data_IF_158231624205
#
_entry.id   IF_158231624205
#
_cell.length_a   1.000
_cell.length_b   1.000
_cell.length_c   1.000
_cell.angle_alpha   90.00
_cell.angle_beta   90.00
_cell.angle_gamma   90.00
#
_symmetry.space_group_name_H-M   'P 1'
#
loop_
_entity.id
_entity.type
_entity.pdbx_description
1 polymer ?
#
# COMPACT_ATOMS: atom_id res chain seq x y z
N UNK A 1 1.64 20.87 -28.35
CA UNK A 1 0.83 21.70 -27.47
C UNK A 1 1.61 21.98 -26.44
N UNK A 2 2.19 23.45 -26.21
CA UNK A 2 3.24 23.95 -25.05
C UNK A 2 2.57 23.71 -23.80
N UNK A 3 3.22 23.01 -22.85
CA UNK A 3 3.19 22.49 -21.29
C UNK A 3 3.28 23.92 -20.72
N UNK A 4 4.03 25.05 -21.04
CA UNK A 4 4.77 25.96 -20.28
C UNK A 4 2.86 26.90 -20.67
N UNK A 5 2.11 26.96 -21.28
CA UNK A 5 0.74 27.20 -21.74
C UNK A 5 -0.17 26.90 -21.08
N UNK A 6 -0.60 26.06 -20.81
CA UNK A 6 -2.09 25.63 -20.07
C UNK A 6 -1.50 26.61 -18.75
N UNK A 7 -3.00 27.05 -18.80
CA UNK A 7 -3.26 27.89 -17.36
C UNK A 7 -3.78 27.53 -16.29
N UNK A 8 -3.80 25.68 -16.32
CA UNK A 8 -4.36 25.54 -15.16
C UNK A 8 -3.05 24.78 -14.48
N UNK A 9 -1.83 24.70 -15.41
CA UNK A 9 -0.93 23.77 -15.08
C UNK A 9 -0.07 24.62 -14.67
N UNK A 10 0.35 26.05 -15.08
CA UNK A 10 1.14 27.15 -14.42
C UNK A 10 1.86 27.31 -13.23
N UNK A 11 0.20 26.98 -12.04
CA UNK A 11 0.27 27.55 -10.81
C UNK A 11 0.69 26.39 -10.26
N UNK A 12 0.67 24.91 -10.34
CA UNK A 12 0.87 24.27 -9.83
C UNK A 12 2.42 22.90 -10.60
N UNK A 13 2.00 23.13 -11.36
CA UNK A 13 3.92 22.36 -11.79
C UNK A 13 4.69 23.83 -11.97
N UNK A 14 6.48 23.45 -11.30
CA UNK A 14 7.32 23.91 -11.56
C UNK A 14 8.71 23.33 -11.61
N UNK A 15 9.54 23.85 -12.21
CA UNK A 15 10.98 23.27 -12.56
C UNK A 15 11.71 23.48 -11.44
N UNK A 16 12.12 22.13 -10.49
CA UNK A 16 13.18 22.57 -10.15
C UNK A 16 14.46 22.96 -10.56
N UNK A 17 15.63 23.23 -9.95
CA UNK A 17 17.01 24.01 -10.36
C UNK A 17 17.74 23.01 -10.84
N UNK A 18 17.37 21.38 -11.02
CA UNK A 18 18.20 20.56 -11.67
C UNK A 18 16.56 20.35 -12.77
N UNK A 19 15.99 21.08 -13.14
CA UNK A 19 15.02 21.43 -14.35
C UNK A 19 14.17 19.89 -14.60
N UNK A 20 13.78 19.54 -12.97
CA UNK A 20 12.78 18.70 -12.71
C UNK A 20 11.85 19.02 -12.21
N UNK A 21 10.54 18.08 -13.09
CA UNK A 21 9.19 19.16 -13.00
C UNK A 21 8.63 18.86 -11.21
N UNK A 22 8.33 19.41 -10.73
CA UNK A 22 7.37 19.13 -9.06
C UNK A 22 6.14 19.52 -9.11
N UNK A 23 4.90 18.99 -8.67
CA UNK A 23 4.27 19.20 -8.13
C UNK A 23 3.86 19.69 -6.90
N UNK A 24 3.33 21.56 -7.00
CA UNK A 24 3.09 22.11 -5.89
C UNK A 24 1.89 21.31 -5.20
N UNK A 25 1.81 20.49 -3.98
CA UNK A 25 0.63 20.17 -3.77
C UNK A 25 0.11 20.33 -3.09
N UNK A 26 -0.14 21.81 -2.39
CA UNK A 26 -1.04 22.51 -1.88
C UNK A 26 -1.89 23.09 -2.97
N UNK A 27 -1.49 23.54 -3.85
CA UNK A 27 -2.08 23.59 -5.11
C UNK A 27 -2.61 23.04 -5.90
N UNK A 28 -2.46 21.63 -5.80
CA UNK A 28 -2.80 20.48 -6.69
C UNK A 28 -4.47 20.14 -6.24
N UNK A 29 -5.32 19.94 -7.53
CA UNK A 29 -7.18 19.90 -7.34
C UNK A 29 -7.01 18.78 -7.98
N UNK A 30 -5.96 17.67 -8.20
CA UNK A 30 -5.97 16.10 -8.65
C UNK A 30 -6.63 15.69 -9.80
N UNK A 31 -6.92 16.97 -10.89
CA UNK A 31 -7.64 17.01 -12.04
C UNK A 31 -6.74 16.30 -12.78
N UNK A 32 -5.93 15.81 -13.18
CA UNK A 32 -5.07 14.96 -13.55
C UNK A 32 -4.81 15.34 -15.07
N UNK A 33 -4.91 16.75 -15.37
CA UNK A 33 -4.72 17.75 -16.79
C UNK A 33 -3.53 17.59 -17.16
N UNK A 34 -2.07 17.41 -15.88
CA UNK A 34 -0.99 17.01 -16.45
C UNK A 34 -0.40 16.07 -16.82
N UNK A 35 -1.27 14.98 -16.45
CA UNK A 35 -0.82 13.30 -16.81
C UNK A 35 -1.11 13.34 -18.70
N UNK A 36 -2.44 13.78 -18.95
CA UNK A 36 -2.79 14.13 -20.40
C UNK A 36 -1.86 14.45 -21.22
N UNK A 37 -1.22 16.03 -20.64
CA UNK A 37 -0.33 16.86 -21.65
C UNK A 37 0.91 16.72 -21.48
N UNK A 38 1.69 15.32 -20.42
CA UNK A 38 3.02 15.29 -20.66
C UNK A 38 3.63 14.65 -21.68
N UNK A 39 4.78 15.50 -22.12
CA UNK A 39 5.01 14.91 -23.58
C UNK A 39 6.22 13.29 -23.04
N UNK A 40 6.67 13.73 -21.89
CA UNK A 40 7.88 12.43 -21.63
C UNK A 40 7.02 11.22 -20.78
N UNK A 41 5.09 11.47 -20.93
CA UNK A 41 4.57 10.80 -19.73
C UNK A 41 5.66 10.35 -18.17
N UNK A 42 5.84 11.31 -18.10
CA UNK A 42 6.51 11.44 -16.19
C UNK A 42 5.77 11.61 -15.91
N UNK A 43 4.75 12.55 -16.06
CA UNK A 43 3.55 12.55 -14.76
C UNK A 43 2.44 11.32 -15.31
N UNK A 44 2.17 10.43 -14.11
CA UNK A 44 1.13 9.50 -13.94
C UNK A 44 0.26 9.36 -12.79
N UNK A 45 -1.00 9.05 -12.90
CA UNK A 45 -1.51 8.55 -12.11
C UNK A 45 -1.71 7.67 -11.41
N UNK A 46 -0.94 7.45 -10.42
CA UNK A 46 -0.68 6.32 -9.68
C UNK A 46 -2.14 5.89 -8.69
N UNK A 47 -2.66 4.66 -9.26
CA UNK A 47 -3.41 4.20 -8.61
C UNK A 47 -4.74 4.46 -9.38
N UNK A 48 -5.74 4.05 -9.13
CA UNK A 48 -7.16 4.23 -9.80
C UNK A 48 -8.42 3.99 -8.86
N UNK A 49 -9.85 4.63 -8.91
CA UNK A 49 -10.66 4.42 -7.63
C UNK A 49 -11.27 2.59 -8.22
N UNK A 50 -11.66 1.76 -7.41
CA UNK A 50 -12.01 1.09 -7.89
C UNK A 50 -12.20 0.12 -6.93
N UNK A 51 -14.09 -0.44 -7.07
CA UNK A 51 -14.85 -1.39 -6.39
C UNK A 51 -14.57 -2.41 -5.84
N UNK A 52 -15.16 -3.12 -4.71
CA UNK A 52 -14.27 -4.16 -4.44
C UNK A 52 -14.44 -5.17 -5.56
N UNK A 53 -15.99 -4.95 -5.80
CA UNK A 53 -15.96 -6.49 -6.88
C UNK A 53 -15.34 -6.81 -8.12
N UNK A 54 -14.96 -5.22 -8.47
CA UNK A 54 -14.03 -4.94 -9.98
C UNK A 54 -12.74 -6.16 -9.76
N UNK A 55 -12.07 -5.51 -8.31
CA UNK A 55 -10.87 -6.16 -7.92
C UNK A 55 -11.09 -7.67 -7.69
N UNK A 56 -12.31 -8.21 -7.40
CA UNK A 56 -12.45 -9.70 -6.92
C UNK A 56 -12.30 -10.21 -8.55
N UNK A 57 -13.21 -9.67 -9.62
CA UNK A 57 -13.54 -10.12 -10.72
C UNK A 57 -12.31 -9.78 -11.71
N UNK A 58 -10.90 -9.12 -11.08
CA UNK A 58 -9.87 -8.81 -11.63
C UNK A 58 -8.42 -10.25 -11.48
N UNK A 59 -9.18 -10.50 -9.91
CA UNK A 59 -8.64 -11.80 -9.49
C UNK A 59 -8.73 -13.28 -9.99
N UNK A 60 -10.41 -13.38 -10.46
CA UNK A 60 -10.92 -14.79 -10.18
C UNK A 60 -10.16 -15.16 -11.89
N UNK A 61 -10.23 -14.06 -12.52
CA UNK A 61 -9.90 -14.01 -14.11
C UNK A 61 -8.49 -14.53 -14.38
N UNK A 62 -8.03 -15.10 -13.29
CA UNK A 62 -6.55 -15.70 -12.98
C UNK A 62 -6.85 -16.84 -12.28
N UNK A 63 -7.62 -17.60 -11.63
CA UNK A 63 -8.28 -18.64 -11.04
C UNK A 63 -7.80 -20.45 -11.33
N UNK A 64 -7.54 -20.15 -12.64
CA UNK A 64 -6.61 -21.14 -13.03
C UNK A 64 -5.26 -21.16 -12.59
N UNK A 65 -4.49 -20.16 -12.50
CA UNK A 65 -3.55 -20.12 -12.25
C UNK A 65 -3.11 -20.49 -10.42
N UNK A 66 -3.94 -19.83 -9.88
CA UNK A 66 -3.92 -20.28 -8.49
C UNK A 66 -4.50 -21.73 -7.94
N UNK A 67 -5.28 -22.60 -8.43
CA UNK A 67 -5.86 -24.16 -8.49
C UNK A 67 -4.51 -24.61 -8.62
N UNK A 68 -3.25 -24.57 -9.48
CA UNK A 68 -2.21 -25.20 -9.61
C UNK A 68 -1.13 -24.64 -9.09
N UNK A 69 -0.96 -23.63 -7.47
CA UNK A 69 0.28 -23.17 -6.65
C UNK A 69 -0.64 -22.34 -5.91
N UNK A 70 -0.38 -21.90 -4.81
CA UNK A 70 -1.11 -21.32 -3.47
C UNK A 70 -1.28 -19.81 -3.86
N UNK A 71 -1.37 -19.18 -5.02
CA UNK A 71 -1.62 -18.45 -5.64
C UNK A 71 -3.30 -17.97 -5.01
N UNK A 72 -3.41 -16.34 -4.45
CA UNK A 72 -4.46 -15.49 -4.66
C UNK A 72 -4.86 -13.99 -4.47
N UNK A 73 -4.80 -13.37 -3.48
CA UNK A 73 -5.19 -12.28 -3.52
C UNK A 73 -3.67 -11.61 -2.70
N UNK A 74 -2.78 -11.05 -2.71
CA UNK A 74 -1.98 -9.99 -2.12
C UNK A 74 -2.78 -8.73 -2.20
N UNK A 75 -2.51 -8.20 -0.84
CA UNK A 75 -2.92 -6.75 -0.93
C UNK A 75 -1.82 -6.11 -0.30
N UNK A 76 -1.60 -5.38 -0.75
CA UNK A 76 -0.09 -4.14 -0.34
C UNK A 76 -0.14 -2.85 -0.79
N UNK A 77 0.81 -1.91 -1.12
CA UNK A 77 0.85 -0.70 -1.60
C UNK A 77 1.31 0.28 -0.54
N UNK A 78 0.83 1.26 0.05
CA UNK A 78 0.68 2.18 1.05
C UNK A 78 0.88 1.59 2.42
N UNK A 79 0.17 1.52 3.28
CA UNK A 79 -0.11 1.05 4.58
C UNK A 79 -1.43 0.35 4.03
N UNK A 80 -2.02 -0.80 4.01
CA UNK A 80 -3.24 -1.63 3.93
C UNK A 80 -4.03 -1.37 5.13
N UNK A 81 -3.26 -1.40 5.87
CA UNK A 81 -4.44 -1.58 7.32
C UNK A 81 -4.67 0.17 7.66
N UNK A 82 -4.54 1.35 6.45
CA UNK A 82 -4.22 2.50 6.84
C UNK A 82 -6.43 2.42 6.82
N UNK A 83 -6.46 1.50 5.76
CA UNK A 83 -8.53 1.44 4.86
C UNK A 83 -8.84 0.87 5.55
N UNK A 84 -8.58 0.51 6.89
CA UNK A 84 -9.72 0.21 8.08
C UNK A 84 -10.75 -0.85 7.56
N UNK A 85 -11.91 -0.39 7.62
CA UNK A 85 -13.41 -1.30 6.98
C UNK A 85 -13.30 -1.28 5.52
N UNK A 86 -12.59 -0.89 4.95
CA UNK A 86 -12.47 -1.08 2.90
C UNK A 86 -11.52 -2.31 2.75
N UNK A 87 -10.17 -2.27 4.09
CA UNK A 87 -9.25 -3.84 3.34
C UNK A 87 -10.15 -5.31 4.66
N UNK A 88 -11.16 -4.73 5.41
CA UNK A 88 -12.08 -6.15 5.54
C UNK A 88 -13.05 -6.26 4.68
N UNK A 89 -13.61 -5.53 4.45
CA UNK A 89 -14.74 -5.73 3.37
C UNK A 89 -14.17 -6.08 2.07
N UNK A 90 -13.08 -6.07 1.39
CA UNK A 90 -12.02 -6.41 0.97
C UNK A 90 -12.51 -8.08 0.50
N UNK A 91 -11.20 -8.59 2.10
CA UNK A 91 -10.77 -9.92 2.73
C UNK A 91 -12.06 -10.58 2.71
N UNK A 92 -12.92 -10.21 3.48
CA UNK A 92 -14.28 -11.03 3.27
C UNK A 92 -14.97 -11.18 1.82
N UNK A 93 -14.91 -10.74 1.05
CA UNK A 93 -15.21 -10.50 -0.25
C UNK A 93 -14.36 -12.05 -0.65
N UNK A 94 -13.51 -11.57 -0.66
CA UNK A 94 -12.08 -12.78 -1.06
C UNK A 94 -12.28 -14.06 -0.53
N UNK A 95 -12.59 -14.31 0.77
CA UNK A 95 -12.84 -15.33 1.46
C UNK A 95 -14.31 -16.39 0.95
N UNK A 96 -15.65 -15.42 0.46
CA UNK A 96 -16.48 -15.72 -0.24
C UNK A 96 -16.33 -16.45 -1.53
N UNK A 97 -14.81 -16.03 -2.13
CA UNK A 97 -14.93 -16.87 -3.29
C UNK A 97 -13.64 -17.94 -3.03
N UNK A 98 -13.52 -18.63 -1.90
CA UNK A 98 -12.18 -19.28 -1.31
C UNK A 98 -10.86 -18.75 -1.89
N UNK A 99 -10.66 -17.36 -2.17
CA UNK A 99 -9.30 -16.98 -2.92
C UNK A 99 -7.97 -17.41 -1.66
N UNK A 100 -7.11 -17.40 -1.51
CA UNK A 100 -5.96 -17.08 -0.37
C UNK A 100 -6.10 -15.81 -0.29
N UNK A 101 -5.32 -15.82 0.89
CA UNK A 101 -5.41 -14.35 1.03
C UNK A 101 -4.17 -14.12 1.75
N UNK A 102 -3.38 -13.18 1.14
CA UNK A 102 -2.15 -12.24 1.96
C UNK A 102 -2.31 -10.90 1.82
N UNK A 103 -1.55 -9.85 2.95
CA UNK A 103 -1.26 -9.07 3.17
C UNK A 103 0.00 -8.46 3.39
N UNK A 104 0.57 -7.80 2.77
CA UNK A 104 2.23 -6.64 3.24
C UNK A 104 2.06 -5.51 3.87
N UNK A 105 2.36 -5.56 4.91
CA UNK A 105 2.03 -4.40 5.82
C UNK A 105 3.35 -4.28 7.09
N UNK A 106 3.68 -2.79 7.49
CA UNK A 106 4.30 -2.43 8.52
C UNK A 106 3.65 -2.50 9.85
N UNK A 107 2.10 -2.91 9.82
CA UNK A 107 1.40 -2.28 10.96
C UNK A 107 1.63 -1.23 11.85
N UNK A 108 1.62 -0.21 11.15
CA UNK A 108 2.01 1.01 11.52
C UNK A 108 0.11 1.86 11.55
N UNK A 109 -0.54 1.19 12.84
CA UNK A 109 -2.16 1.20 12.64
C UNK A 109 -2.85 0.42 13.78
N UNK A 110 -4.02 1.16 14.33
CA UNK A 110 -4.87 0.63 15.24
C UNK A 110 -4.70 -1.16 15.23
N UNK A 111 -4.22 -1.92 16.72
CA UNK A 111 -4.12 -2.94 16.36
C UNK A 111 -5.48 -3.85 16.20
N UNK A 112 -6.60 -3.06 16.49
CA UNK A 112 -7.98 -3.48 16.31
C UNK A 112 -8.23 -3.79 14.54
N UNK A 113 -7.85 -3.49 13.72
CA UNK A 113 -7.97 -3.09 12.20
C UNK A 113 -7.30 -4.88 12.20
N UNK A 114 -5.71 -4.73 12.80
CA UNK A 114 -5.04 -5.87 12.27
C UNK A 114 -5.93 -7.23 12.78
N UNK A 115 -6.41 -7.05 14.13
CA UNK A 115 -6.59 -7.76 14.76
C UNK A 115 -8.23 -8.76 14.39
N UNK A 116 -8.94 -7.89 13.35
CA UNK A 116 -10.24 -8.09 12.52
C UNK A 116 -9.53 -8.55 11.66
N UNK A 117 -8.57 -8.25 10.39
CA UNK A 117 -7.80 -8.58 9.07
C UNK A 117 -7.17 -10.16 9.50
N UNK A 118 -7.00 -10.58 10.97
CA UNK A 118 -6.43 -11.85 10.87
C UNK A 118 -7.13 -12.74 10.85
N UNK A 119 -8.39 -12.99 10.90
CA UNK A 119 -9.69 -13.77 10.39
C UNK A 119 -10.02 -13.87 9.16
N UNK A 120 -9.43 -13.12 8.22
CA UNK A 120 -9.56 -13.27 6.82
C UNK A 120 -8.34 -13.63 5.82
N UNK A 121 -6.95 -13.67 6.42
CA UNK A 121 -5.69 -13.67 6.09
C UNK A 121 -5.21 -15.01 6.34
N UNK A 122 -4.70 -15.94 5.46
CA UNK A 122 -3.77 -16.89 5.29
C UNK A 122 -2.43 -16.25 5.40
N UNK A 123 -2.12 -15.86 4.96
CA UNK A 123 -0.45 -15.24 5.31
C UNK A 123 0.11 -13.20 5.55
N UNK A 124 0.65 -13.26 6.22
CA UNK A 124 0.86 -12.16 6.43
C UNK A 124 2.24 -11.75 6.61
N UNK A 125 2.61 -10.61 5.76
CA UNK A 125 4.36 -10.40 5.41
C UNK A 125 4.36 -9.34 6.36
N UNK A 126 4.88 -8.80 7.23
CA UNK A 126 5.00 -8.18 8.35
C UNK A 126 6.94 -7.40 8.56
N UNK A 127 6.53 -6.46 8.02
CA UNK A 127 7.61 -5.60 7.75
C UNK A 127 7.99 -4.80 8.93
N UNK A 128 9.37 -5.12 9.55
CA UNK A 128 9.92 -4.74 10.63
C UNK A 128 11.33 -4.12 9.98
N UNK A 129 11.32 -2.51 9.49
CA UNK A 129 12.75 -1.78 8.76
C UNK A 129 13.42 -1.84 9.83
N UNK A 130 13.52 -1.12 11.38
CA UNK A 130 14.84 -1.42 12.16
C UNK A 130 13.63 -1.66 13.67
N UNK A 131 14.65 -2.74 14.18
CA UNK A 131 14.18 -2.83 15.90
C UNK A 131 14.87 -1.62 16.91
N UNK A 132 15.73 -0.67 16.50
CA UNK A 132 15.88 0.78 17.39
C UNK A 132 15.35 1.92 16.68
N UNK A 133 14.82 2.37 17.72
CA UNK A 133 13.58 3.25 17.73
C UNK A 133 13.89 4.77 16.90
N UNK A 134 15.30 5.22 17.58
CA UNK A 134 15.77 6.33 16.90
C UNK A 134 16.57 6.11 15.19
N UNK A 135 16.80 5.17 15.36
CA UNK A 135 17.29 4.89 13.47
C UNK A 135 15.77 4.72 12.66
N UNK A 136 14.85 4.20 13.05
CA UNK A 136 13.62 4.17 12.81
C UNK A 136 12.81 5.81 12.77
N UNK A 137 12.95 6.22 13.30
CA UNK A 137 12.28 8.27 13.37
C UNK A 137 13.47 8.24 12.16
N UNK A 138 14.78 8.61 12.13
CA UNK A 138 15.52 8.91 11.49
C UNK A 138 14.99 9.00 9.90
N UNK A 139 15.40 7.66 9.57
CA UNK A 139 14.97 6.85 8.04
C UNK A 139 13.54 7.27 8.11
N UNK A 140 12.61 7.15 9.12
CA UNK A 140 11.24 7.26 8.27
C UNK A 140 9.67 7.88 8.88
N UNK A 141 10.66 8.77 9.74
CA UNK A 141 9.60 9.74 10.32
C UNK A 141 9.15 9.20 11.62
N UNK A 142 9.21 8.68 11.73
CA UNK A 142 8.38 7.70 13.17
C UNK A 142 8.50 6.82 13.78
N UNK A 143 7.91 6.66 15.40
CA UNK A 143 8.73 5.74 15.97
C UNK A 143 8.43 4.15 15.73
N UNK A 144 8.83 3.47 16.00
CA UNK A 144 9.05 2.02 15.66
C UNK A 144 8.02 1.06 16.92
N UNK A 145 7.68 1.70 17.97
CA UNK A 145 6.85 1.49 19.04
C UNK A 145 5.18 0.69 18.58
N UNK A 146 4.70 1.52 18.05
CA UNK A 146 3.29 0.72 17.54
C UNK A 146 3.13 -0.39 16.82
N UNK A 147 4.43 -0.12 16.38
CA UNK A 147 4.73 -1.83 15.03
C UNK A 147 5.26 -2.90 16.01
N UNK A 148 6.19 -2.64 16.66
CA UNK A 148 6.74 -3.81 17.66
C UNK A 148 5.93 -4.16 18.90
N UNK A 149 4.92 -3.27 19.16
CA UNK A 149 3.80 -3.79 20.09
C UNK A 149 2.89 -4.86 19.39
N UNK A 150 2.01 -4.36 18.47
CA UNK A 150 1.51 -4.45 16.96
C UNK A 150 1.63 -6.17 16.47
N UNK A 151 3.51 -6.31 16.47
CA UNK A 151 3.46 -7.41 16.27
C UNK A 151 4.04 -8.23 17.26
N UNK A 152 3.83 -8.09 18.55
CA UNK A 152 3.80 -8.79 19.81
C UNK A 152 2.41 -9.32 19.80
N UNK A 153 1.21 -8.90 19.61
CA UNK A 153 -0.04 -8.80 19.97
C UNK A 153 -0.16 -9.93 18.57
N UNK A 154 0.05 -9.43 17.30
CA UNK A 154 -0.31 -10.89 16.31
C UNK A 154 0.09 -12.11 16.58
N UNK A 155 1.55 -11.93 16.34
CA UNK A 155 2.07 -13.36 17.83
C UNK A 155 1.21 -14.40 18.46
N UNK A 156 0.56 -13.66 18.99
CA UNK A 156 -0.09 -14.53 20.06
C UNK A 156 -1.95 -14.24 19.49
N UNK A 157 -2.29 -13.89 18.84
CA UNK A 157 -3.76 -14.00 18.36
C UNK A 157 -3.83 -14.62 17.46
N UNK A 158 -3.00 -14.57 16.28
CA UNK A 158 -2.17 -15.38 14.87
C UNK A 158 -2.40 -17.01 15.08
N UNK A 159 -3.35 -17.78 15.30
CA UNK A 159 -3.86 -19.07 15.56
C UNK A 159 -3.71 -19.81 13.58
N UNK A 160 -4.29 -19.53 13.30
CA UNK A 160 -4.10 -20.10 12.19
C UNK A 160 -3.19 -19.42 10.62
N UNK A 161 -3.03 -18.57 11.15
CA UNK A 161 -2.28 -17.16 9.53
C UNK A 161 -1.00 -17.41 9.80
N UNK A 162 -0.09 -17.68 8.59
CA UNK A 162 0.83 -17.94 9.22
C UNK A 162 1.85 -16.10 8.72
N UNK A 163 2.80 -16.13 9.72
CA UNK A 163 3.67 -14.61 9.66
C UNK A 163 4.96 -14.71 9.21
N UNK A 164 4.70 -14.15 8.61
CA UNK A 164 6.50 -14.04 7.95
C UNK A 164 6.87 -12.61 8.14
N UNK A 165 8.02 -12.35 8.71
CA UNK A 165 8.92 -11.14 9.47
C UNK A 165 9.40 -10.93 8.49
N UNK A 166 9.64 -9.49 7.71
CA UNK A 166 10.63 -9.12 7.22
C UNK A 166 11.50 -8.06 7.38
N UNK A 167 12.59 -7.73 7.21
CA UNK A 167 13.69 -6.72 7.62
C UNK A 167 14.61 -6.68 6.28
N UNK A 168 15.12 -5.66 6.03
CA UNK A 168 16.00 -4.88 4.79
C UNK A 168 17.36 -4.99 5.40
N UNK A 169 18.08 -5.81 4.91
CA UNK A 169 19.48 -5.92 5.09
C UNK A 169 19.81 -4.41 4.48
N UNK A 170 20.64 -3.37 4.76
CA UNK A 170 21.08 -2.63 4.31
C UNK A 170 22.51 -1.70 4.80
N UNK A 171 23.63 -1.86 4.02
CA UNK A 171 24.93 -1.77 4.79
C UNK A 171 24.79 0.18 5.52
N UNK A 172 25.31 0.21 6.85
CA UNK A 172 25.33 1.22 7.58
C UNK A 172 24.09 1.52 8.10
N UNK A 173 22.74 0.99 8.05
CA UNK A 173 21.62 1.45 8.61
C UNK A 173 21.67 0.77 9.85
#
# INVERSE_FOLDING_TARGET
>A
MDFANNPVIKKQIFFDEEGKAKIERSLCTDCLSCTKVCPAMAMKQQGKPMEISEIIDHVLRQELFYHHGEGGLTVSGGEPLSHGDWLIRLLKEAKKHRLHTAIETCGYASYEVLKEAINYLDVIFFDIKSMNDEKHKHYTGKSNQIILDNFKQLVQDAKTTKITARTPVIPGF
#
